data_IF_159712951511
#
_entry.id   IF_159712951511
#
_cell.length_a   1.000
_cell.length_b   1.000
_cell.length_c   1.000
_cell.angle_alpha   90.00
_cell.angle_beta   90.00
_cell.angle_gamma   90.00
#
_symmetry.space_group_name_H-M   'P 1'
#
loop_
_entity.id
_entity.type
_entity.pdbx_description
1 polymer ?
#
# COMPACT_ATOMS: atom_id res chain seq x y z
N UNK A 1 9.49 -17.42 -21.25
CA UNK A 1 10.07 -18.06 -20.04
C UNK A 1 11.59 -18.29 -20.92
N UNK A 2 12.36 -18.18 -19.28
CA UNK A 2 14.25 -17.73 -19.50
C UNK A 2 14.62 -18.36 -18.58
N UNK A 3 15.41 -19.64 -18.91
CA UNK A 3 16.40 -20.46 -18.16
C UNK A 3 17.48 -19.50 -17.61
N UNK A 4 17.33 -19.57 -16.38
CA UNK A 4 18.64 -18.71 -15.45
C UNK A 4 19.76 -19.77 -15.22
N UNK A 5 21.04 -19.25 -15.10
CA UNK A 5 22.65 -19.80 -15.27
C UNK A 5 23.41 -19.37 -13.91
N UNK A 6 23.38 -20.56 -13.45
CA UNK A 6 24.08 -20.63 -12.12
C UNK A 6 25.49 -19.99 -12.58
N UNK A 7 25.81 -19.21 -11.80
CA UNK A 7 27.63 -18.85 -11.62
C UNK A 7 27.90 -19.51 -10.10
N UNK A 8 28.80 -20.43 -9.79
CA UNK A 8 29.18 -21.13 -9.04
C UNK A 8 30.02 -20.30 -7.87
N UNK A 9 30.77 -19.55 -8.40
CA UNK A 9 31.60 -18.76 -7.76
C UNK A 9 30.90 -17.68 -6.77
N UNK A 10 30.40 -16.79 -7.52
CA UNK A 10 29.32 -16.05 -6.62
C UNK A 10 27.94 -16.87 -6.04
N UNK A 11 27.34 -17.64 -6.60
CA UNK A 11 25.83 -18.21 -6.04
C UNK A 11 24.97 -17.54 -6.85
N UNK A 12 25.10 -16.70 -7.45
CA UNK A 12 24.21 -15.75 -8.32
C UNK A 12 23.57 -16.45 -9.60
N UNK A 13 22.17 -16.60 -9.90
CA UNK A 13 22.03 -17.04 -10.58
C UNK A 13 21.19 -15.57 -11.66
N UNK A 14 21.35 -15.57 -12.94
CA UNK A 14 21.44 -14.47 -14.11
C UNK A 14 20.87 -15.23 -15.69
N UNK A 15 20.31 -14.22 -16.32
CA UNK A 15 19.69 -14.35 -17.25
C UNK A 15 19.95 -12.64 -18.29
N UNK A 16 20.52 -13.04 -19.43
CA UNK A 16 20.27 -11.27 -19.88
C UNK A 16 19.69 -11.46 -20.92
N UNK A 17 18.70 -10.15 -21.17
CA UNK A 17 17.34 -9.30 -22.20
C UNK A 17 17.87 -8.14 -22.19
N UNK A 18 17.79 -7.97 -23.30
CA UNK A 18 17.57 -6.18 -24.33
C UNK A 18 17.03 -5.24 -23.36
N UNK A 19 16.25 -4.39 -24.05
CA UNK A 19 15.87 -2.80 -23.74
C UNK A 19 14.33 -3.92 -24.05
N UNK A 20 13.83 -4.57 -25.08
CA UNK A 20 12.63 -5.09 -25.26
C UNK A 20 11.99 -5.93 -23.89
N UNK A 21 12.75 -5.81 -22.54
CA UNK A 21 12.03 -6.33 -21.38
C UNK A 21 11.82 -5.25 -20.47
N UNK A 22 12.21 -3.92 -20.95
CA UNK A 22 11.86 -2.88 -20.20
C UNK A 22 10.53 -2.70 -20.51
N UNK A 23 9.61 -2.28 -18.61
CA UNK A 23 7.86 -2.43 -18.85
C UNK A 23 7.70 -3.66 -18.85
N UNK A 24 8.25 -4.49 -18.76
CA UNK A 24 7.65 -5.90 -19.02
C UNK A 24 7.42 -6.58 -17.50
N UNK A 25 6.49 -7.41 -17.08
CA UNK A 25 6.38 -8.06 -15.57
C UNK A 25 7.15 -9.73 -15.64
N UNK A 26 7.53 -9.98 -14.43
CA UNK A 26 8.15 -10.94 -14.46
C UNK A 26 7.78 -11.74 -13.13
N UNK A 27 8.19 -13.04 -13.17
CA UNK A 27 7.87 -13.46 -11.21
C UNK A 27 9.21 -15.17 -11.84
N UNK A 28 9.91 -15.11 -10.98
CA UNK A 28 10.92 -16.28 -10.84
C UNK A 28 9.98 -17.81 -10.48
N UNK A 29 10.01 -18.44 -11.65
CA UNK A 29 9.83 -20.03 -11.09
C UNK A 29 11.29 -20.72 -10.47
N UNK A 30 11.08 -20.54 -8.95
CA UNK A 30 11.80 -21.08 -8.18
C UNK A 30 11.82 -22.99 -7.80
N UNK A 31 12.72 -23.78 -7.63
CA UNK A 31 12.63 -25.25 -7.15
C UNK A 31 13.45 -25.14 -5.84
N UNK A 32 13.19 -25.45 -5.30
CA UNK A 32 13.69 -25.22 -3.30
C UNK A 32 13.39 -26.31 -2.87
N UNK A 33 14.44 -27.07 -1.76
CA UNK A 33 14.31 -27.77 -0.70
C UNK A 33 13.29 -26.98 0.37
N UNK A 34 12.27 -27.87 0.56
CA UNK A 34 11.41 -26.88 2.00
C UNK A 34 11.72 -27.67 3.19
N UNK A 35 11.83 -27.75 4.04
CA UNK A 35 12.49 -28.21 5.09
C UNK A 35 11.47 -29.15 6.19
N UNK A 36 10.12 -28.63 6.47
CA UNK A 36 9.37 -29.26 6.74
C UNK A 36 8.79 -29.93 5.98
N UNK A 37 8.37 -29.90 4.82
CA UNK A 37 7.69 -31.07 3.93
C UNK A 37 9.00 -31.98 3.21
N UNK A 38 9.75 -32.09 3.67
CA UNK A 38 11.83 -32.63 3.30
C UNK A 38 11.33 -33.02 1.93
N UNK A 39 10.75 -32.13 1.21
CA UNK A 39 10.43 -32.01 -0.45
C UNK A 39 10.78 -31.36 -1.33
N UNK A 40 11.65 -31.14 -2.79
CA UNK A 40 11.36 -30.07 -3.61
C UNK A 40 10.34 -30.24 -3.64
N UNK A 41 10.58 -28.20 -3.75
CA UNK A 41 9.10 -27.77 -4.13
C UNK A 41 8.98 -26.67 -4.86
N UNK A 42 8.46 -25.95 -5.72
CA UNK A 42 8.26 -25.58 -6.75
C UNK A 42 7.51 -24.60 -6.44
N UNK A 43 7.63 -22.92 -6.59
CA UNK A 43 6.99 -22.14 -6.40
C UNK A 43 6.96 -20.68 -6.93
N UNK A 44 6.34 -19.86 -7.65
CA UNK A 44 6.55 -18.70 -8.79
C UNK A 44 6.52 -17.50 -7.58
N UNK A 45 7.22 -16.78 -7.48
CA UNK A 45 7.85 -15.69 -6.53
C UNK A 45 7.52 -14.22 -7.66
N UNK A 46 7.66 -13.20 -7.05
CA UNK A 46 8.19 -12.44 -7.27
C UNK A 46 9.66 -11.25 -6.98
N UNK A 47 10.28 -11.14 -7.27
CA UNK A 47 12.13 -10.74 -6.77
C UNK A 47 11.86 -9.72 -5.68
N UNK A 48 12.63 -10.10 -4.86
CA UNK A 48 12.65 -9.42 -3.32
C UNK A 48 13.59 -8.32 -3.72
N UNK A 49 14.16 -7.94 -4.38
CA UNK A 49 14.50 -6.80 -4.98
C UNK A 49 13.89 -6.11 -5.50
N UNK A 50 12.78 -6.02 -6.28
CA UNK A 50 11.97 -5.50 -7.15
C UNK A 50 11.84 -3.96 -6.48
N UNK A 51 12.43 -3.24 -7.86
CA UNK A 51 11.88 -1.97 -8.02
C UNK A 51 10.44 -0.86 -8.20
N UNK A 52 9.91 -1.96 -8.82
CA UNK A 52 8.16 -1.83 -9.15
C UNK A 52 8.13 -3.21 -9.20
N UNK A 53 6.50 -2.87 -8.83
CA UNK A 53 5.50 -4.03 -8.42
C UNK A 53 4.22 -3.68 -9.23
N UNK A 54 3.69 -4.86 -9.87
CA UNK A 54 2.11 -4.33 -10.32
C UNK A 54 1.08 -4.94 -8.57
N UNK A 55 -0.03 -4.91 -8.97
CA UNK A 55 -1.34 -4.60 -7.86
C UNK A 55 -1.06 -6.30 -7.24
N UNK A 56 -1.26 -6.09 -5.89
CA UNK A 56 -1.03 -6.92 -5.13
C UNK A 56 0.12 -7.73 -4.69
N UNK A 57 1.22 -7.05 -5.32
CA UNK A 57 2.54 -7.53 -5.44
C UNK A 57 2.39 -8.70 -6.77
N UNK A 58 1.95 -9.13 -7.35
CA UNK A 58 1.95 -9.99 -8.15
C UNK A 58 3.40 -10.43 -8.83
N UNK A 59 3.27 -9.46 -9.59
CA UNK A 59 4.30 -9.57 -10.46
C UNK A 59 5.33 -8.36 -10.46
N UNK A 60 7.04 -8.91 -10.57
CA UNK A 60 7.79 -7.68 -10.31
C UNK A 60 7.97 -6.99 -11.86
N UNK A 61 8.54 -5.95 -11.82
CA UNK A 61 8.01 -5.09 -13.33
C UNK A 61 9.66 -4.44 -13.53
N UNK A 62 10.47 -4.80 -14.69
CA UNK A 62 11.34 -4.17 -15.50
C UNK A 62 11.33 -3.23 -15.50
N UNK A 63 12.24 -2.23 -14.92
CA UNK A 63 12.20 -0.72 -14.79
C UNK A 63 13.56 -0.24 -15.37
N UNK A 64 13.72 0.87 -15.97
CA UNK A 64 14.72 1.84 -16.11
C UNK A 64 14.71 2.83 -15.47
N UNK A 65 15.25 3.12 -13.82
CA UNK A 65 14.88 4.34 -13.29
C UNK A 65 15.32 6.01 -13.73
N UNK A 66 16.13 5.68 -15.07
CA UNK A 66 16.61 6.58 -15.99
C UNK A 66 15.93 7.19 -17.12
N UNK A 67 14.80 6.45 -17.13
CA UNK A 67 13.58 6.91 -18.09
C UNK A 67 13.32 8.30 -17.44
N UNK A 68 13.19 9.05 -18.47
CA UNK A 68 12.79 10.60 -17.85
C UNK A 68 11.26 10.40 -17.76
N UNK A 69 10.53 9.70 -18.21
CA UNK A 69 8.94 8.64 -18.06
C UNK A 69 8.41 8.62 -16.55
N UNK A 70 9.44 7.95 -16.08
CA UNK A 70 9.23 7.89 -14.77
C UNK A 70 9.75 8.47 -14.07
N UNK A 71 9.66 10.01 -13.86
CA UNK A 71 10.31 10.80 -13.23
C UNK A 71 9.32 12.21 -13.01
N UNK A 72 9.30 13.31 -11.98
CA UNK A 72 8.38 14.33 -12.22
C UNK A 72 9.18 14.90 -12.76
N UNK A 73 8.31 16.38 -13.11
CA UNK A 73 8.77 17.45 -13.60
C UNK A 73 9.73 18.23 -12.27
N UNK A 74 11.07 18.27 -12.61
CA UNK A 74 12.05 18.98 -11.55
C UNK A 74 12.85 17.94 -11.05
N UNK A 75 12.24 16.49 -11.08
CA UNK A 75 13.53 15.82 -10.01
C UNK A 75 14.54 15.87 -9.82
N UNK A 76 15.37 15.71 -11.15
CA UNK A 76 16.87 15.79 -11.00
C UNK A 76 17.14 17.31 -10.95
N UNK A 77 16.94 18.06 -10.79
CA UNK A 77 17.23 19.44 -9.74
C UNK A 77 16.78 19.78 -8.78
N UNK A 78 16.14 18.50 -7.78
CA UNK A 78 15.72 18.67 -6.61
C UNK A 78 16.91 18.87 -6.09
N UNK A 79 16.77 19.63 -4.91
CA UNK A 79 17.80 20.18 -4.00
C UNK A 79 17.04 19.97 -2.48
N UNK A 80 17.70 19.23 -1.68
CA UNK A 80 17.22 19.18 0.01
C UNK A 80 16.83 20.58 0.25
N UNK A 81 15.74 20.80 0.59
CA UNK A 81 15.36 22.00 1.26
C UNK A 81 16.37 22.63 2.39
N UNK A 82 16.83 21.63 3.27
CA UNK A 82 17.75 22.10 4.22
C UNK A 82 18.90 21.33 4.69
N UNK A 83 19.81 21.92 4.52
CA UNK A 83 21.32 21.41 4.95
C UNK A 83 21.52 21.33 6.22
N UNK A 84 20.95 20.43 7.05
CA UNK A 84 21.40 20.37 8.15
C UNK A 84 22.72 20.19 9.36
N UNK A 85 23.32 21.64 9.42
CA UNK A 85 24.63 20.93 9.71
C UNK A 85 24.84 19.82 11.29
N UNK A 86 24.27 20.63 12.36
CA UNK A 86 23.56 19.77 13.10
C UNK A 86 22.42 18.94 13.59
N UNK A 87 22.56 17.91 13.63
CA UNK A 87 21.81 16.63 13.82
C UNK A 87 20.58 17.24 15.46
N UNK A 88 21.20 18.08 16.01
CA UNK A 88 20.54 18.66 17.03
C UNK A 88 19.31 19.62 16.87
N UNK A 89 19.57 20.49 15.45
CA UNK A 89 18.97 21.49 15.54
C UNK A 89 17.32 20.42 14.50
N UNK A 90 17.68 19.21 13.94
CA UNK A 90 16.79 18.72 12.94
C UNK A 90 15.15 18.70 14.11
N UNK A 91 14.35 18.94 13.71
CA UNK A 91 12.75 19.08 14.23
C UNK A 91 11.52 18.24 13.41
N UNK A 92 11.20 17.30 13.92
CA UNK A 92 10.24 16.23 13.13
C UNK A 92 9.05 16.65 13.70
N UNK A 93 8.23 16.50 12.57
CA UNK A 93 6.62 16.21 12.48
C UNK A 93 6.52 14.52 11.80
N UNK A 94 5.84 14.30 12.65
CA UNK A 94 5.49 12.53 12.76
C UNK A 94 4.30 12.72 12.04
N UNK A 95 3.53 11.89 10.81
CA UNK A 95 2.57 11.83 10.43
C UNK A 95 2.08 10.33 9.59
N UNK A 96 0.82 10.18 9.51
CA UNK A 96 0.15 9.51 8.63
C UNK A 96 -0.50 9.90 7.56
N UNK A 97 0.05 9.02 6.08
CA UNK A 97 -0.95 9.57 4.89
C UNK A 97 -2.43 9.95 4.96
N UNK A 98 -2.49 8.74 5.38
CA UNK A 98 -3.79 8.51 5.37
C UNK A 98 -4.70 9.44 6.56
N UNK A 99 -4.18 9.93 7.73
CA UNK A 99 -5.14 10.41 9.02
C UNK A 99 -4.49 12.01 8.32
N UNK A 100 -3.64 12.47 7.60
CA UNK A 100 -3.40 13.71 7.20
C UNK A 100 -4.58 14.72 6.42
N UNK A 101 -4.71 13.35 5.54
CA UNK A 101 -6.21 14.44 4.54
C UNK A 101 -7.15 13.02 4.68
N UNK A 102 -7.74 12.46 5.20
CA UNK A 102 -8.48 11.22 5.23
C UNK A 102 -9.87 11.76 5.22
N UNK A 103 -9.85 12.54 6.45
CA UNK A 103 -11.21 13.23 7.24
C UNK A 103 -11.62 14.71 6.43
N UNK A 104 -10.38 15.13 5.74
CA UNK A 104 -10.19 17.02 5.31
C UNK A 104 -11.27 16.77 4.27
N UNK A 105 -12.24 17.69 4.17
CA UNK A 105 -13.27 18.25 3.52
C UNK A 105 -12.75 19.49 2.61
N UNK A 106 -11.44 19.65 2.36
CA UNK A 106 -10.98 20.95 1.66
C UNK A 106 -10.05 19.62 0.42
N UNK A 107 -9.49 18.41 0.87
CA UNK A 107 -9.12 17.71 0.04
C UNK A 107 -9.61 17.05 -1.07
N UNK A 108 -9.38 17.04 -1.53
CA UNK A 108 -10.23 16.29 -3.02
C UNK A 108 -10.63 14.34 -2.56
N UNK A 109 -11.91 14.23 -2.40
CA UNK A 109 -12.46 13.02 -2.36
C UNK A 109 -11.89 11.76 -3.00
N UNK A 110 -11.44 11.95 -3.88
CA UNK A 110 -10.89 10.98 -4.54
C UNK A 110 -9.38 11.05 -4.42
N UNK A 111 -8.40 11.82 -3.46
CA UNK A 111 -7.31 11.86 -3.26
C UNK A 111 -7.09 11.64 -1.66
N UNK A 112 -8.32 11.98 -1.08
CA UNK A 112 -8.34 11.79 0.90
C UNK A 112 -7.86 10.53 1.12
N UNK A 113 -6.52 10.57 2.18
CA UNK A 113 -5.87 9.54 2.75
C UNK A 113 -4.89 8.55 1.85
N UNK A 114 -4.93 9.46 0.34
CA UNK A 114 -3.82 8.66 -0.58
C UNK A 114 -2.76 9.66 -0.60
N UNK A 115 -1.71 9.32 -0.93
CA UNK A 115 -0.30 10.08 -1.52
C UNK A 115 -0.60 10.72 -2.21
N UNK A 116 -1.53 11.46 -3.33
CA UNK A 116 -2.14 12.28 -4.07
C UNK A 116 -2.40 13.75 -3.35
N UNK A 117 -3.34 13.01 -2.03
CA UNK A 117 -3.49 14.48 -1.17
C UNK A 117 -2.99 15.30 -0.17
N UNK A 118 -1.64 14.78 -0.44
CA UNK A 118 -0.21 15.62 0.02
C UNK A 118 0.39 16.42 -1.71
N UNK A 119 -0.47 16.46 -2.42
CA UNK A 119 0.00 17.23 -4.16
C UNK A 119 -0.79 18.36 -4.17
N UNK A 120 -2.06 18.32 -3.38
CA UNK A 120 -3.23 19.36 -3.33
C UNK A 120 -2.61 20.62 -2.54
N UNK A 121 -2.22 21.73 -3.02
CA UNK A 121 -1.20 22.62 -2.40
C UNK A 121 -2.34 23.52 -1.46
N UNK A 122 -3.53 23.25 -1.97
CA UNK A 122 -4.28 24.54 -1.37
C UNK A 122 -5.13 23.79 -0.12
N UNK A 123 -5.17 23.02 0.05
CA UNK A 123 -6.20 21.87 1.09
C UNK A 123 -5.08 22.61 2.14
N UNK A 124 -6.19 22.43 3.62
CA UNK A 124 -6.34 22.77 4.53
C UNK A 124 -4.75 21.75 5.07
N UNK A 125 -4.75 20.22 5.23
CA UNK A 125 -3.50 20.17 5.56
C UNK A 125 -2.01 20.02 4.85
N UNK A 126 -2.24 20.32 3.70
CA UNK A 126 -1.05 20.63 3.33
C UNK A 126 -0.67 22.09 3.50
N UNK A 127 -1.31 23.48 3.63
CA UNK A 127 -1.28 24.93 4.24
C UNK A 127 -0.81 24.71 5.62
N UNK A 128 -0.90 23.40 6.07
CA UNK A 128 -0.80 22.89 7.68
C UNK A 128 0.89 23.05 7.55
N UNK A 129 1.37 21.65 6.61
CA UNK A 129 2.82 21.34 6.75
C UNK A 129 3.37 22.31 6.27
N UNK A 130 3.31 23.57 4.89
CA UNK A 130 3.88 24.50 4.52
C UNK A 130 4.01 25.36 5.66
N UNK A 131 2.95 25.42 6.78
CA UNK A 131 3.30 26.66 7.99
C UNK A 131 4.63 26.11 8.99
N UNK A 132 4.30 24.77 9.30
CA UNK A 132 5.31 24.43 9.69
C UNK A 132 6.94 23.90 9.53
N UNK A 133 6.42 24.00 7.96
CA UNK A 133 8.12 24.42 7.30
C UNK A 133 8.08 25.55 7.35
N UNK A 134 7.64 26.63 7.49
CA UNK A 134 7.80 28.14 7.68
C UNK A 134 7.97 28.82 8.55
N UNK A 135 7.52 27.76 10.17
CA UNK A 135 8.53 27.82 11.37
C UNK A 135 9.67 27.33 11.85
N UNK A 136 10.33 26.26 11.13
CA UNK A 136 11.62 25.74 11.03
C UNK A 136 11.16 24.37 11.62
N UNK A 137 10.01 23.55 11.37
CA UNK A 137 10.01 22.17 11.61
C UNK A 137 10.47 21.81 10.35
N UNK A 138 11.57 20.86 10.20
CA UNK A 138 12.95 20.78 8.42
C UNK A 138 12.65 19.57 8.23
N UNK A 139 11.68 18.38 9.17
CA UNK A 139 11.33 17.25 8.40
C UNK A 139 10.09 16.75 8.86
N UNK A 140 9.40 16.41 7.99
CA UNK A 140 8.18 15.21 7.77
C UNK A 140 8.82 13.65 8.17
N UNK A 141 8.11 13.33 8.85
CA UNK A 141 8.67 11.83 9.47
C UNK A 141 7.25 11.03 9.00
N UNK A 142 6.95 10.34 7.89
CA UNK A 142 5.71 9.59 7.38
C UNK A 142 5.91 8.49 8.66
N UNK A 143 4.54 7.77 9.24
CA UNK A 143 4.66 6.45 9.71
C UNK A 143 5.09 5.55 7.98
N UNK A 144 4.85 4.00 8.47
CA UNK A 144 5.15 3.31 7.33
C UNK A 144 4.16 3.69 6.09
N UNK A 145 5.23 3.82 5.18
CA UNK A 145 4.21 3.80 3.57
C UNK A 145 5.06 2.51 2.54
N UNK A 146 4.71 1.31 3.15
CA UNK A 146 5.04 0.29 2.67
C UNK A 146 3.51 0.03 2.42
N UNK A 147 3.43 -0.86 1.39
CA UNK A 147 2.53 -2.12 1.11
C UNK A 147 2.39 -2.73 2.56
N UNK A 148 0.68 -2.99 2.30
CA UNK A 148 0.35 -4.18 3.33
C UNK A 148 -0.20 -5.59 2.94
N UNK A 149 0.39 -6.29 2.90
CA UNK A 149 -0.06 -7.43 2.06
C UNK A 149 -1.09 -8.44 2.10
N UNK A 150 -1.78 -7.92 3.62
CA UNK A 150 -3.31 -8.41 4.04
C UNK A 150 -4.22 -7.25 3.48
N UNK A 151 -3.99 -6.16 2.51
CA UNK A 151 -4.47 -5.45 1.85
C UNK A 151 -5.12 -5.12 0.80
N UNK A 152 -5.91 -5.90 -0.01
CA UNK A 152 -6.25 -5.93 -1.16
C UNK A 152 -6.37 -4.51 -2.12
N UNK A 153 -5.29 -4.20 -2.73
CA UNK A 153 -5.16 -2.77 -3.82
C UNK A 153 -6.34 -2.73 -4.89
N UNK A 154 -6.70 -4.24 -5.19
CA UNK A 154 -8.15 -4.00 -6.17
C UNK A 154 -9.11 -3.60 -5.34
N UNK A 155 -10.15 -2.05 -6.23
CA UNK A 155 -10.53 -1.56 -4.77
C UNK A 155 -12.45 -2.40 -5.20
N UNK A 156 -12.11 -3.46 -6.19
CA UNK A 156 -13.49 -4.20 -6.56
C UNK A 156 -13.64 -5.51 -5.43
N UNK A 157 -12.43 -5.75 -4.87
CA UNK A 157 -12.16 -6.64 -3.92
C UNK A 157 -12.19 -6.02 -2.36
N UNK A 158 -12.43 -5.11 -2.22
CA UNK A 158 -12.39 -4.31 -1.17
C UNK A 158 -13.65 -3.73 -0.20
N UNK A 159 -14.01 -3.80 0.35
CA UNK A 159 -14.74 -3.18 1.30
C UNK A 159 -14.71 -2.50 2.29
N UNK A 160 -15.19 -1.13 1.99
CA UNK A 160 -14.87 -0.19 3.07
C UNK A 160 -16.00 0.21 3.67
N UNK A 161 -16.34 0.77 4.73
CA UNK A 161 -17.34 1.08 6.17
C UNK A 161 -18.31 1.61 5.95
N UNK A 162 -18.40 2.75 4.89
CA UNK A 162 -19.46 3.60 3.99
C UNK A 162 -19.93 2.24 2.99
N UNK A 163 -19.58 1.47 2.59
CA UNK A 163 -20.18 0.87 2.01
C UNK A 163 -21.34 -0.11 2.09
N UNK A 164 -22.24 -0.47 1.09
CA UNK A 164 -23.50 -1.63 1.09
C UNK A 164 -22.99 -2.81 2.27
N UNK A 165 -23.39 -3.06 2.85
CA UNK A 165 -23.00 -4.88 3.55
C UNK A 165 -23.03 -5.46 2.69
N UNK A 166 -24.01 -5.88 1.29
CA UNK A 166 -24.17 -7.00 0.33
C UNK A 166 -22.43 -6.53 -0.37
N UNK A 167 -21.63 -5.80 -0.51
CA UNK A 167 -20.38 -5.93 -0.84
C UNK A 167 -19.45 -6.72 -0.12
N UNK A 168 -19.38 -6.38 1.20
CA UNK A 168 -18.72 -7.28 1.93
C UNK A 168 -18.82 -8.56 2.01
N UNK A 169 -20.48 -9.12 1.46
CA UNK A 169 -20.29 -10.58 1.56
C UNK A 169 -20.06 -11.31 0.38
N UNK A 170 -19.49 -9.94 -0.81
CA UNK A 170 -18.86 -10.40 -1.98
C UNK A 170 -17.80 -10.81 -2.13
N UNK A 171 -16.98 -9.75 -1.48
CA UNK A 171 -15.52 -9.56 -1.07
C UNK A 171 -15.21 -10.52 0.10
N UNK A 172 -15.59 -11.12 0.78
CA UNK A 172 -16.07 -11.82 1.77
C UNK A 172 -17.01 -13.34 1.80
N UNK A 173 -16.98 -14.21 1.23
CA UNK A 173 -18.00 -14.92 0.99
C UNK A 173 -18.31 -15.96 2.14
N UNK A 174 -17.37 -15.79 3.07
CA UNK A 174 -17.62 -16.60 4.73
C UNK A 174 -18.66 -16.12 5.42
N UNK A 175 -18.84 -14.40 5.37
CA UNK A 175 -19.68 -13.92 5.95
C UNK A 175 -21.61 -14.12 5.53
N UNK A 176 -21.26 -14.77 3.97
CA UNK A 176 -22.87 -15.46 3.86
C UNK A 176 -23.26 -16.91 4.70
N UNK A 177 -22.04 -17.43 5.02
CA UNK A 177 -22.23 -18.36 5.54
C UNK A 177 -22.15 -18.20 7.05
N UNK A 178 -22.11 -17.17 7.67
CA UNK A 178 -22.24 -17.01 9.00
C UNK A 178 -23.83 -16.34 9.49
N UNK A 179 -23.46 -15.88 10.77
CA UNK A 179 -24.88 -15.20 11.69
C UNK A 179 -24.95 -13.92 10.79
N UNK A 180 -24.27 -13.42 10.44
CA UNK A 180 -24.59 -11.92 9.51
C UNK A 180 -25.23 -12.42 8.41
N UNK A 181 -25.21 -13.33 7.58
CA UNK A 181 -25.75 -13.80 6.01
C UNK A 181 -26.94 -12.49 6.04
N UNK A 182 -27.96 -12.20 7.13
CA UNK A 182 -29.13 -11.51 6.84
C UNK A 182 -29.01 -10.35 6.71
N UNK A 183 -27.61 -10.29 6.83
CA UNK A 183 -27.40 -7.87 6.19
C UNK A 183 -26.80 -7.85 4.92
N UNK A 184 -26.62 -9.07 4.47
CA UNK A 184 -26.45 -9.03 3.05
C UNK A 184 -27.37 -8.73 1.98
N UNK A 185 -28.12 -8.60 2.78
CA UNK A 185 -29.51 -7.79 1.57
C UNK A 185 -29.98 -6.88 1.98
N UNK A 186 -29.82 -6.62 3.23
CA UNK A 186 -30.15 -5.28 4.19
C UNK A 186 -30.19 -4.04 3.43
N UNK A 187 -29.54 -3.89 2.89
CA UNK A 187 -29.34 -2.25 1.83
C UNK A 187 -28.46 -1.31 2.71
N UNK A 188 -28.45 -2.23 4.34
CA UNK A 188 -27.40 -0.97 5.39
C UNK A 188 -25.96 -0.87 5.14
N UNK A 189 -25.23 -0.08 5.25
CA UNK A 189 -23.88 0.22 4.94
C UNK A 189 -23.23 -0.52 6.47
N UNK A 190 -21.85 -0.81 6.22
CA UNK A 190 -21.21 -1.64 6.95
C UNK A 190 -21.09 -0.97 8.03
N UNK A 191 -20.60 0.16 8.67
CA UNK A 191 -20.95 1.33 9.62
C UNK A 191 -22.63 0.89 10.08
N UNK A 192 -23.11 1.38 9.80
CA UNK A 192 -24.93 1.13 10.24
C UNK A 192 -24.73 -0.50 11.23
N UNK A 193 -24.32 -1.29 10.41
CA UNK A 193 -24.43 -2.69 10.74
C UNK A 193 -23.90 -2.93 12.24
N UNK A 194 -21.83 -2.65 11.78
CA UNK A 194 -21.58 -2.03 12.92
C UNK A 194 -22.30 -1.61 14.34
N UNK A 195 -22.58 -0.49 14.10
CA UNK A 195 -23.50 0.18 15.00
C UNK A 195 -24.73 -0.34 15.79
N UNK A 196 -25.53 -0.76 14.94
CA UNK A 196 -26.35 -2.00 15.82
C UNK A 196 -26.01 -2.94 16.18
N UNK A 197 -24.87 -3.89 15.76
CA UNK A 197 -24.19 -4.55 16.71
C UNK A 197 -23.51 -4.47 17.68
N UNK A 198 -22.83 -3.35 17.81
CA UNK A 198 -22.48 -2.73 19.00
C UNK A 198 -23.22 -2.16 20.13
N UNK A 199 -24.61 -2.12 19.79
CA UNK A 199 -25.46 -1.91 20.73
C UNK A 199 -25.06 -0.46 21.95
N UNK A 200 -24.60 0.33 21.43
CA UNK A 200 -24.14 1.71 21.35
C UNK A 200 -22.79 1.35 22.71
N UNK A 201 -22.38 0.68 23.25
CA UNK A 201 -21.79 0.78 24.31
C UNK A 201 -20.05 -0.08 24.53
N UNK A 202 -19.78 -0.91 23.61
CA UNK A 202 -18.87 -1.85 23.46
C UNK A 202 -17.91 -1.74 22.72
N UNK A 203 -16.82 -1.30 22.97
CA UNK A 203 -15.38 -1.59 21.70
C UNK A 203 -14.86 -2.76 21.42
N UNK A 204 -15.46 -3.34 22.63
CA UNK A 204 -15.42 -5.07 22.68
C UNK A 204 -16.13 -6.15 22.30
N UNK A 205 -17.41 -5.71 21.93
CA UNK A 205 -18.25 -6.48 21.41
C UNK A 205 -17.84 -7.75 20.71
N UNK A 206 -17.96 -9.18 21.20
CA UNK A 206 -17.10 -9.93 19.91
C UNK A 206 -17.72 -10.05 19.19
N UNK A 207 -18.89 -9.77 18.58
CA UNK A 207 -19.50 -9.78 17.33
C UNK A 207 -19.09 -9.01 16.25
N UNK A 208 -18.81 -7.96 16.82
CA UNK A 208 -17.57 -7.16 15.80
C UNK A 208 -16.42 -7.43 15.12
N UNK A 209 -15.76 -8.37 16.21
CA UNK A 209 -14.55 -8.68 16.24
C UNK A 209 -14.49 -9.54 15.13
N UNK A 210 -15.63 -10.55 14.71
CA UNK A 210 -15.96 -11.57 14.05
C UNK A 210 -16.04 -11.35 12.78
N UNK A 211 -16.48 -9.87 12.51
CA UNK A 211 -16.44 -9.55 11.08
C UNK A 211 -15.07 -8.66 10.86
N UNK A 212 -13.91 -8.68 11.28
CA UNK A 212 -12.66 -7.84 10.86
C UNK A 212 -12.02 -8.68 10.95
#
# INVERSE_FOLDING_TARGET
ERTMTLDEASGSWSVQGGSELVGKFYRYDIQVYHPVSRKLESYQVTDPYSLSLAMNSEFSQVVDLNDPALKPEGWDSLKAPHSQQNPADITIYEAHVRDLTGNDDSTPAEHRGKFLGLTDTDTAPVKHLQALAKSGVSHLHLLPVFDIATVNEDPAKVANIGDDFGKLCQVNPEVQNSKFAGYCSSGQTIAAVLGDLQGGDSKENPQVQELY
#
